data_IF_058363871438
#
_entry.id   IF_058363871438
#
_cell.length_a   1.000
_cell.length_b   1.000
_cell.length_c   1.000
_cell.angle_alpha   90.00
_cell.angle_beta   90.00
_cell.angle_gamma   90.00
#
_symmetry.space_group_name_H-M   'P 1'
#
loop_
_entity.id
_entity.type
_entity.pdbx_description
1 polymer ?
#
# COMPACT_ATOMS: atom_id res chain seq x y z
N UNK A 1 20.55 -4.25 3.24
CA UNK A 1 19.97 -5.39 3.22
C UNK A 1 18.30 -5.44 3.14
N UNK A 2 18.19 -5.79 1.95
CA UNK A 2 16.95 -5.57 0.95
C UNK A 2 15.24 -5.89 2.23
N UNK A 3 15.70 -7.20 2.75
CA UNK A 3 14.74 -7.69 3.55
C UNK A 3 14.12 -6.67 4.55
N UNK A 4 15.01 -5.66 4.88
CA UNK A 4 15.01 -4.70 6.23
C UNK A 4 14.36 -3.93 5.42
N UNK A 5 14.58 -3.09 4.38
CA UNK A 5 13.64 -2.51 3.43
C UNK A 5 12.84 -2.75 3.32
N UNK A 6 12.24 -3.63 2.73
CA UNK A 6 10.98 -4.53 2.41
C UNK A 6 10.10 -4.26 3.81
N UNK A 7 10.35 -4.84 4.99
CA UNK A 7 9.85 -4.80 6.37
C UNK A 7 9.56 -3.44 6.61
N UNK A 8 9.95 -2.29 6.33
CA UNK A 8 9.99 -0.61 6.59
C UNK A 8 8.91 -0.46 5.17
N UNK A 9 8.71 -0.75 4.32
CA UNK A 9 7.90 -0.30 3.00
C UNK A 9 6.73 -1.12 3.88
N UNK A 10 6.92 -1.75 4.00
CA UNK A 10 5.31 -2.71 4.22
C UNK A 10 4.53 -2.15 5.53
N UNK A 11 5.66 -1.38 6.50
CA UNK A 11 4.84 -0.46 7.58
C UNK A 11 4.47 0.88 7.36
N UNK A 12 5.13 1.49 6.28
CA UNK A 12 4.80 2.93 5.46
C UNK A 12 3.28 2.43 5.25
N UNK A 13 3.24 1.07 4.29
CA UNK A 13 2.04 1.18 3.46
C UNK A 13 1.27 0.62 4.41
N UNK A 14 0.99 0.22 5.98
CA UNK A 14 -0.09 0.41 6.53
C UNK A 14 -0.15 1.47 6.93
N UNK A 15 0.62 2.71 7.46
CA UNK A 15 0.65 4.04 8.26
C UNK A 15 0.09 4.97 6.84
N UNK A 16 0.33 4.79 5.95
CA UNK A 16 -0.55 5.45 4.58
C UNK A 16 -2.01 4.62 4.18
N UNK A 17 -2.07 3.30 4.67
CA UNK A 17 -3.42 2.97 4.64
C UNK A 17 -3.96 3.64 5.33
N UNK A 18 -3.55 3.64 6.66
CA UNK A 18 -4.70 4.22 7.98
C UNK A 18 -4.87 5.78 7.92
N UNK A 19 -3.88 6.20 7.66
CA UNK A 19 -3.99 8.26 7.26
C UNK A 19 -4.99 8.02 6.05
N UNK A 20 -5.13 7.59 5.03
CA UNK A 20 -5.85 7.73 3.95
C UNK A 20 -7.32 7.34 4.52
N UNK A 21 -7.67 6.43 5.33
CA UNK A 21 -8.74 5.49 5.92
C UNK A 21 -9.89 6.70 7.05
N UNK A 22 -8.49 7.41 7.93
CA UNK A 22 -9.03 8.29 8.96
C UNK A 22 -9.31 10.11 7.87
N UNK A 23 -8.54 10.20 6.75
CA UNK A 23 -8.46 10.87 6.52
C UNK A 23 -10.11 11.51 5.29
N UNK A 24 -10.44 9.96 4.58
CA UNK A 24 -11.58 9.81 3.64
C UNK A 24 -12.87 9.79 4.67
N UNK A 25 -12.88 8.85 6.14
CA UNK A 25 -13.60 8.87 6.93
C UNK A 25 -14.34 10.34 7.16
N UNK A 26 -12.89 11.44 7.31
CA UNK A 26 -13.47 13.31 8.14
C UNK A 26 -13.97 13.49 6.10
N UNK A 27 -13.02 13.81 5.19
CA UNK A 27 -13.36 14.83 4.40
C UNK A 27 -14.17 14.19 2.71
N UNK A 28 -14.03 12.71 2.92
CA UNK A 28 -14.45 12.16 1.61
C UNK A 28 -13.49 11.50 0.78
N UNK A 29 -13.68 10.99 0.05
CA UNK A 29 -13.04 9.88 -0.98
C UNK A 29 -12.66 11.01 -2.25
N UNK A 30 -13.04 11.86 -2.47
CA UNK A 30 -12.94 13.19 -3.01
C UNK A 30 -11.97 14.25 -2.77
N UNK A 31 -11.97 14.41 -1.42
CA UNK A 31 -10.72 15.36 -0.92
C UNK A 31 -9.43 15.11 -1.42
N UNK A 32 -8.46 16.18 -2.08
CA UNK A 32 -7.47 16.10 -2.96
C UNK A 32 -6.34 15.81 -2.10
N UNK A 33 -6.31 15.69 -0.80
CA UNK A 33 -5.36 15.33 0.07
C UNK A 33 -5.60 13.94 0.08
N UNK A 34 -6.53 13.10 0.28
CA UNK A 34 -7.00 11.86 0.47
C UNK A 34 -6.46 11.17 -1.22
N UNK A 35 -6.74 12.02 -2.61
CA UNK A 35 -6.17 11.46 -3.40
C UNK A 35 -4.47 11.36 -3.74
N UNK A 36 -4.00 12.30 -2.77
CA UNK A 36 -2.54 12.46 -3.00
C UNK A 36 -1.63 11.50 -1.76
N UNK A 37 -2.50 10.74 -0.70
CA UNK A 37 -2.11 10.00 0.03
C UNK A 37 -2.30 8.68 -0.90
N UNK A 38 -3.35 8.34 -1.38
CA UNK A 38 -3.84 7.07 -2.39
C UNK A 38 -2.67 7.18 -3.36
N UNK A 39 -2.10 8.01 -3.91
CA UNK A 39 -1.20 8.20 -4.97
C UNK A 39 -0.04 7.89 -4.96
N UNK A 40 0.36 7.90 -3.39
CA UNK A 40 1.94 7.66 -2.58
C UNK A 40 1.94 6.43 -2.31
N UNK A 41 0.06 6.41 -1.70
CA UNK A 41 0.17 4.31 -1.50
C UNK A 41 0.74 3.75 -2.35
N UNK A 42 0.25 4.25 -3.52
CA UNK A 42 0.18 3.13 -4.86
C UNK A 42 1.74 3.03 -5.30
N UNK A 43 2.70 4.35 -5.27
CA UNK A 43 3.52 4.17 -5.41
C UNK A 43 4.84 3.32 -3.96
N UNK A 44 4.56 3.20 -3.07
CA UNK A 44 4.73 2.47 -2.42
C UNK A 44 4.67 0.62 -2.37
N UNK A 45 3.32 0.55 -2.60
CA UNK A 45 3.02 -0.96 -3.27
C UNK A 45 3.98 -1.13 -4.46
N UNK A 46 4.16 -0.39 -5.63
CA UNK A 46 4.78 -1.03 -6.59
C UNK A 46 5.40 -1.06 -5.99
N UNK A 47 6.47 -0.26 -5.14
CA UNK A 47 7.83 -0.36 -4.78
C UNK A 47 8.24 -1.69 -4.30
N UNK A 48 7.27 -1.94 -3.11
CA UNK A 48 7.19 -3.01 -2.82
C UNK A 48 6.71 -4.90 -3.20
N UNK A 49 5.66 -4.55 -4.11
CA UNK A 49 5.51 -5.10 -5.28
C UNK A 49 6.82 -5.68 -6.38
N UNK A 50 7.01 -5.21 -6.93
CA UNK A 50 8.41 -4.97 -7.63
C UNK A 50 9.85 -5.61 -6.81
N UNK A 51 9.95 -4.97 -6.04
CA UNK A 51 10.97 -5.60 -4.86
C UNK A 51 10.49 -7.20 -4.53
N UNK A 52 9.32 -7.55 -3.83
CA UNK A 52 9.12 -8.84 -3.40
C UNK A 52 8.56 -9.63 -4.19
N UNK A 53 8.31 -9.46 -5.53
CA UNK A 53 8.22 -10.34 -6.78
C UNK A 53 9.68 -11.11 -7.30
N UNK A 54 10.52 -10.30 -6.90
CA UNK A 54 11.80 -10.62 -6.91
C UNK A 54 12.74 -11.19 -6.32
N UNK A 55 11.79 -11.01 -4.74
CA UNK A 55 12.32 -12.30 -3.69
C UNK A 55 11.15 -13.63 -3.74
N UNK A 56 9.95 -13.35 -4.55
CA UNK A 56 8.85 -14.16 -4.50
C UNK A 56 8.46 -14.39 -5.96
N UNK A 57 9.31 -15.69 -6.42
CA UNK A 57 9.06 -16.70 -7.33
C UNK A 57 7.64 -17.69 -6.53
N UNK A 58 6.91 -17.08 -6.01
CA UNK A 58 5.79 -17.39 -5.11
C UNK A 58 4.51 -17.48 -5.31
N UNK A 59 3.36 -17.82 -5.17
CA UNK A 59 2.41 -17.64 -6.48
C UNK A 59 1.60 -16.44 -6.68
N UNK A 60 0.96 -15.48 -6.91
CA UNK A 60 0.16 -14.19 -6.52
C UNK A 60 -0.87 -14.45 -5.91
N UNK A 61 -1.02 -13.58 -4.77
CA UNK A 61 -2.28 -13.26 -4.00
C UNK A 61 -3.66 -13.01 -5.12
N UNK A 62 -4.35 -14.30 -4.87
CA UNK A 62 -5.45 -13.79 -5.44
C UNK A 62 -6.91 -13.44 -4.24
N UNK A 63 -7.50 -11.96 -5.00
CA UNK A 63 -8.23 -11.68 -3.95
C UNK A 63 -9.43 -12.46 -3.91
N UNK A 64 -9.54 -12.55 -2.53
CA UNK A 64 -10.85 -13.74 -2.03
C UNK A 64 -12.23 -12.45 -1.91
N UNK A 65 -12.56 -13.00 -3.21
CA UNK A 65 -13.96 -12.04 -3.29
C UNK A 65 -15.22 -13.27 -3.00
N UNK A 66 -15.72 -12.95 -1.47
CA UNK A 66 -16.67 -13.62 -1.15
C UNK A 66 -17.97 -13.02 -1.80
N UNK A 67 -18.87 -13.78 -2.07
CA UNK A 67 -20.23 -13.49 -2.87
C UNK A 67 -21.33 -13.51 -1.60
#
# INVERSE_FOLDING_TARGET
MLLFKLVQTEKKIMEYQQAMYDLANVSGLNDPHVLSISQKLDKEILFFQKNSINLTKVPKYKPVVRF
#
